data_IF_362753711355
#
_entry.id   IF_362753711355
#
_cell.length_a   1.000
_cell.length_b   1.000
_cell.length_c   1.000
_cell.angle_alpha   90.00
_cell.angle_beta   90.00
_cell.angle_gamma   90.00
#
_symmetry.space_group_name_H-M   'P 1'
#
loop_
_entity.id
_entity.type
_entity.pdbx_description
1 polymer ?
#
# COMPACT_ATOMS: atom_id res chain seq x y z
N UNK A 1 -18.90 -59.33 46.70
CA UNK A 1 -17.60 -58.61 46.29
C UNK A 1 -17.88 -57.74 44.91
N UNK A 2 -18.17 -56.61 44.81
CA UNK A 2 -19.00 -55.44 44.08
C UNK A 2 -17.46 -54.55 43.54
N UNK A 3 -16.90 -55.31 42.29
CA UNK A 3 -15.72 -54.86 41.78
C UNK A 3 -15.90 -53.60 40.59
N UNK A 4 -15.15 -52.32 41.15
CA UNK A 4 -15.67 -50.87 40.56
C UNK A 4 -15.53 -51.08 39.16
N UNK A 5 -16.64 -50.71 38.81
CA UNK A 5 -16.30 -50.51 36.84
C UNK A 5 -16.60 -49.04 36.82
N UNK A 6 -16.23 -48.33 37.90
CA UNK A 6 -16.04 -47.07 38.01
C UNK A 6 -14.59 -45.93 37.30
N UNK A 7 -13.51 -47.04 37.16
CA UNK A 7 -12.38 -46.30 36.75
C UNK A 7 -12.07 -46.27 35.21
N UNK A 8 -12.94 -47.05 34.40
CA UNK A 8 -12.49 -46.55 32.79
C UNK A 8 -12.59 -45.89 32.43
N UNK A 9 -14.08 -45.20 32.92
CA UNK A 9 -14.84 -44.23 33.02
C UNK A 9 -14.23 -42.33 32.80
N UNK A 10 -13.44 -42.69 34.64
CA UNK A 10 -12.50 -41.73 34.50
C UNK A 10 -11.21 -41.39 33.81
N UNK A 11 -10.88 -42.45 33.47
CA UNK A 11 -9.63 -42.25 32.05
C UNK A 11 -10.17 -41.79 30.80
N UNK A 12 -11.50 -42.29 30.17
CA UNK A 12 -11.67 -41.78 28.91
C UNK A 12 -12.41 -40.36 29.14
N UNK A 13 -12.69 -39.44 30.30
CA UNK A 13 -13.33 -38.12 30.46
C UNK A 13 -11.63 -37.72 30.42
N UNK A 14 -10.77 -38.16 31.11
CA UNK A 14 -9.29 -37.41 31.70
C UNK A 14 -8.75 -37.33 30.12
N UNK A 15 -8.63 -38.38 29.25
CA UNK A 15 -7.79 -38.41 27.87
C UNK A 15 -8.92 -37.00 26.63
N UNK A 16 -9.97 -37.41 26.86
CA UNK A 16 -10.98 -36.35 26.16
C UNK A 16 -10.96 -34.98 26.77
N UNK A 17 -10.94 -34.85 27.87
CA UNK A 17 -10.13 -33.45 27.98
C UNK A 17 -8.99 -33.08 27.57
N UNK A 18 -7.80 -33.89 28.17
CA UNK A 18 -6.10 -33.20 27.37
C UNK A 18 -6.62 -33.35 26.05
N UNK A 19 -7.06 -33.84 24.83
CA UNK A 19 -7.40 -33.85 23.18
C UNK A 19 -8.23 -32.40 23.28
N UNK A 20 -9.40 -32.34 23.90
CA UNK A 20 -9.70 -30.71 23.50
C UNK A 20 -9.05 -29.27 24.08
N UNK A 21 -7.90 -29.39 25.37
CA UNK A 21 -7.09 -28.93 25.42
C UNK A 21 -5.70 -28.66 24.60
N UNK A 22 -5.90 -29.90 24.09
CA UNK A 22 -4.60 -30.04 23.36
C UNK A 22 -4.69 -29.11 21.97
N UNK A 23 -6.42 -29.48 21.20
CA UNK A 23 -6.64 -28.53 20.08
C UNK A 23 -6.82 -26.90 20.47
N UNK A 24 -7.56 -26.83 21.25
CA UNK A 24 -7.28 -25.24 21.71
C UNK A 24 -6.05 -24.86 21.95
N UNK A 25 -5.12 -25.49 22.54
CA UNK A 25 -3.65 -25.03 22.38
C UNK A 25 -2.65 -24.88 21.34
N UNK A 26 -3.37 -25.69 20.14
CA UNK A 26 -2.90 -25.59 18.70
C UNK A 26 -3.59 -24.03 17.76
N UNK A 27 -4.78 -23.93 18.08
CA UNK A 27 -5.73 -23.01 17.86
C UNK A 27 -5.18 -21.77 17.73
N UNK A 28 -5.02 -21.85 19.01
CA UNK A 28 -4.09 -20.33 19.89
C UNK A 28 -2.92 -19.93 19.57
N UNK A 29 -1.93 -21.05 19.43
CA UNK A 29 -0.50 -21.19 18.90
C UNK A 29 -0.53 -20.62 17.11
N UNK A 30 -1.56 -21.12 16.45
CA UNK A 30 -1.65 -20.87 15.08
C UNK A 30 -2.19 -19.26 14.82
N UNK A 31 -3.36 -18.95 15.84
CA UNK A 31 -3.99 -17.70 15.32
C UNK A 31 -2.99 -16.68 15.53
N UNK A 32 -1.82 -16.97 16.85
CA UNK A 32 -0.65 -16.33 17.29
C UNK A 32 0.49 -16.07 16.12
N UNK A 33 0.66 -17.16 15.42
CA UNK A 33 2.00 -17.21 14.36
C UNK A 33 1.41 -16.33 13.46
N UNK A 34 0.08 -16.51 12.77
CA UNK A 34 -0.85 -16.05 12.03
C UNK A 34 -1.05 -14.35 12.19
N UNK A 35 -1.47 -13.80 12.90
CA UNK A 35 -1.37 -12.79 13.72
C UNK A 35 -0.20 -12.41 13.41
N UNK A 36 1.09 -12.73 14.46
CA UNK A 36 2.43 -12.59 13.90
C UNK A 36 3.14 -11.91 12.88
N UNK A 37 2.79 -13.19 11.76
CA UNK A 37 3.21 -12.76 10.64
C UNK A 37 2.29 -11.76 9.40
N UNK A 38 1.44 -11.53 9.68
CA UNK A 38 0.46 -10.37 9.11
C UNK A 38 1.05 -9.24 9.59
N UNK A 39 1.21 -9.11 11.00
CA UNK A 39 1.67 -7.47 12.00
C UNK A 39 3.12 -6.83 10.98
N UNK A 40 4.30 -7.92 11.09
CA UNK A 40 5.31 -7.72 10.54
C UNK A 40 4.85 -6.95 9.00
N UNK A 41 4.09 -8.10 8.53
CA UNK A 41 4.53 -7.08 6.94
C UNK A 41 3.39 -5.78 6.50
N UNK A 42 2.21 -5.99 7.46
CA UNK A 42 1.42 -4.84 6.90
C UNK A 42 1.86 -3.32 7.97
N UNK A 43 3.13 -3.28 9.27
CA UNK A 43 4.02 -2.44 9.43
C UNK A 43 4.68 -1.76 8.79
N UNK A 44 5.44 -3.10 8.73
CA UNK A 44 6.59 -2.76 7.26
C UNK A 44 5.51 -2.06 5.99
N UNK A 45 4.87 -2.37 5.21
CA UNK A 45 3.75 -2.02 4.18
C UNK A 45 3.37 -0.17 4.45
N UNK A 46 3.58 -0.43 5.40
CA UNK A 46 2.92 1.27 6.00
C UNK A 46 3.89 2.15 6.26
N UNK A 47 4.88 1.40 6.96
CA UNK A 47 6.17 2.38 6.82
C UNK A 47 7.29 2.37 5.39
N UNK A 48 7.10 1.73 4.84
CA UNK A 48 7.53 1.50 3.29
C UNK A 48 6.06 2.78 2.29
N UNK A 49 5.08 3.09 2.27
CA UNK A 49 4.16 3.68 2.32
C UNK A 49 4.00 4.96 2.69
N UNK A 50 4.28 5.57 3.93
CA UNK A 50 4.87 6.32 4.37
C UNK A 50 5.72 7.51 4.13
N UNK A 51 7.27 6.75 4.02
CA UNK A 51 8.38 7.35 3.46
C UNK A 51 7.95 7.83 2.07
N UNK A 52 7.70 6.72 1.11
CA UNK A 52 7.40 6.85 -0.05
C UNK A 52 6.71 8.50 -0.48
N UNK A 53 5.21 8.34 0.70
CA UNK A 53 3.92 9.41 0.12
C UNK A 53 4.75 11.01 0.90
N UNK A 54 5.49 10.62 2.18
CA UNK A 54 6.37 12.36 2.56
C UNK A 54 7.44 12.19 1.33
N UNK A 55 7.96 11.85 1.10
CA UNK A 55 8.87 11.76 0.08
C UNK A 55 8.70 12.91 -1.35
N UNK A 56 7.59 12.07 -1.39
CA UNK A 56 7.31 12.49 -2.93
C UNK A 56 6.39 14.28 -2.91
N UNK A 57 5.80 14.02 -1.62
CA UNK A 57 4.71 15.29 -1.62
C UNK A 57 5.70 16.29 -1.05
N UNK A 58 6.74 16.13 -0.14
CA UNK A 58 7.66 17.17 0.06
C UNK A 58 8.05 17.33 -1.43
N UNK A 59 9.03 16.59 -2.32
CA UNK A 59 9.90 17.07 -3.23
C UNK A 59 8.61 17.74 -4.37
N UNK A 60 7.90 17.45 -4.46
CA UNK A 60 6.43 18.34 -5.27
C UNK A 60 5.99 19.39 -5.01
N UNK A 61 5.77 19.43 -3.46
CA UNK A 61 6.08 20.84 -3.24
C UNK A 61 6.80 21.58 -2.75
N UNK A 62 7.68 21.21 -2.34
CA UNK A 62 9.26 22.44 -2.20
C UNK A 62 9.56 22.80 -4.09
N UNK A 63 9.29 21.75 -4.87
CA UNK A 63 9.43 21.45 -6.33
C UNK A 63 8.60 23.04 -7.06
N UNK A 64 7.20 22.96 -6.66
CA UNK A 64 6.41 23.74 -6.60
C UNK A 64 7.04 25.12 -6.75
N UNK A 65 6.78 25.37 -5.67
CA UNK A 65 7.40 26.96 -4.48
C UNK A 65 9.33 26.96 -5.46
N UNK A 66 10.09 26.36 -5.47
CA UNK A 66 11.44 26.83 -6.04
C UNK A 66 11.05 27.34 -7.18
N UNK A 67 10.24 26.28 -8.33
CA UNK A 67 9.90 26.86 -9.96
C UNK A 67 9.52 28.19 -9.89
N UNK A 68 8.57 28.48 -8.70
CA UNK A 68 7.12 29.70 -9.09
C UNK A 68 8.54 30.65 -8.51
N UNK A 69 9.59 30.94 -7.75
CA UNK A 69 10.75 31.66 -7.23
C UNK A 69 11.47 31.94 -8.78
N UNK A 70 11.99 30.73 -9.32
CA UNK A 70 12.38 31.14 -10.87
C UNK A 70 11.61 31.60 -11.58
N UNK A 71 10.71 31.42 -11.70
CA UNK A 71 9.88 31.91 -12.79
C UNK A 71 9.64 33.37 -12.75
N UNK A 72 9.47 34.18 -11.62
CA UNK A 72 9.56 35.20 -11.45
C UNK A 72 10.82 35.82 -11.76
N UNK A 73 12.03 35.09 -11.64
CA UNK A 73 13.16 35.76 -12.14
C UNK A 73 13.75 35.33 -13.32
N UNK A 74 12.72 34.78 -14.27
CA UNK A 74 13.77 34.31 -15.62
C UNK A 74 13.18 35.57 -16.45
N UNK A 75 14.20 35.76 -17.55
CA UNK A 75 14.12 36.91 -18.04
C UNK A 75 14.09 36.81 -20.00
N UNK A 76 13.76 35.40 -20.26
CA UNK A 76 13.43 34.98 -21.41
C UNK A 76 12.28 34.30 -21.27
N UNK A 77 11.08 34.31 -22.22
CA UNK A 77 9.82 33.89 -22.39
C UNK A 77 10.03 32.37 -22.27
N UNK A 78 10.67 31.75 -23.02
CA UNK A 78 10.51 30.41 -22.98
C UNK A 78 11.12 29.47 -21.75
N UNK A 79 12.13 30.18 -20.95
CA UNK A 79 12.58 29.40 -19.67
C UNK A 79 10.71 29.75 -18.64
N UNK A 80 10.57 30.70 -18.82
CA UNK A 80 9.64 31.35 -18.09
C UNK A 80 8.44 30.44 -18.33
N UNK A 81 8.22 30.10 -19.66
CA UNK A 81 7.13 29.37 -19.79
C UNK A 81 6.81 27.90 -19.21
N UNK A 82 8.09 27.14 -19.62
CA UNK A 82 8.74 26.35 -18.96
C UNK A 82 8.70 25.96 -17.52
N UNK A 83 8.91 27.10 -16.37
CA UNK A 83 8.87 27.11 -14.85
C UNK A 83 7.46 27.41 -14.86
N UNK A 84 7.01 28.24 -15.35
CA UNK A 84 5.39 28.06 -14.71
C UNK A 84 4.35 26.69 -15.45
N UNK A 85 4.95 26.41 -16.44
CA UNK A 85 4.96 24.57 -16.31
C UNK A 85 5.10 23.54 -15.57
N UNK A 86 6.33 23.76 -15.18
CA UNK A 86 6.60 22.85 -14.10
C UNK A 86 6.02 23.40 -12.58
N UNK A 87 5.82 24.26 -12.42
CA UNK A 87 5.16 24.29 -11.16
C UNK A 87 3.86 23.59 -11.14
N UNK A 88 3.14 24.06 -12.22
CA UNK A 88 1.60 23.56 -12.61
C UNK A 88 1.55 21.87 -12.25
N UNK A 89 2.39 21.48 -12.82
CA UNK A 89 3.05 19.82 -12.71
C UNK A 89 3.19 19.42 -11.47
N UNK A 90 4.12 20.46 -10.81
CA UNK A 90 4.52 20.10 -9.59
C UNK A 90 3.40 20.00 -8.50
N UNK A 91 2.93 21.15 -8.81
CA UNK A 91 1.40 21.35 -7.61
C UNK A 91 0.46 20.37 -8.14
N UNK A 92 -0.25 19.96 -9.38
CA UNK A 92 -0.68 18.68 -9.60
C UNK A 92 -0.54 17.42 -9.08
N UNK A 93 0.95 17.14 -9.24
CA UNK A 93 1.43 15.99 -8.09
C UNK A 93 1.72 16.23 -6.91
N UNK A 94 1.91 17.32 -6.11
CA UNK A 94 1.19 17.42 -4.60
C UNK A 94 -0.20 16.85 -4.27
N UNK A 95 -1.06 17.45 -5.14
CA UNK A 95 -2.49 17.33 -4.77
C UNK A 95 -2.97 15.76 -4.92
N UNK A 96 -2.56 15.35 -6.05
CA UNK A 96 -2.52 13.95 -5.65
C UNK A 96 -2.26 13.20 -4.87
N UNK A 97 -1.03 13.58 -4.06
CA UNK A 97 -0.16 12.86 -2.58
C UNK A 97 -1.45 12.89 -1.64
N UNK A 98 -1.86 14.65 -1.84
CA UNK A 98 -3.20 14.82 -0.57
C UNK A 98 -4.35 14.07 -0.95
N UNK A 99 -4.77 14.02 -2.25
CA UNK A 99 -5.78 13.25 -2.28
C UNK A 99 -5.96 11.55 -2.39
N UNK A 100 -4.97 11.34 -2.41
CA UNK A 100 -4.75 9.62 -2.39
C UNK A 100 -3.29 9.76 -1.25
N UNK A 101 -3.54 9.22 0.23
CA UNK A 101 -2.82 9.27 1.31
C UNK A 101 -1.99 7.96 0.94
N UNK A 102 -1.04 7.90 1.12
CA UNK A 102 -0.17 6.77 1.78
C UNK A 102 -0.53 5.75 0.31
N UNK A 103 -0.77 6.25 -0.93
CA UNK A 103 -1.53 5.15 -1.49
C UNK A 103 -2.18 4.44 -1.88
N UNK A 104 -3.44 4.56 -0.32
CA UNK A 104 -4.41 3.49 -0.10
C UNK A 104 -4.41 2.80 0.99
N UNK A 105 -2.69 2.38 1.30
CA UNK A 105 -2.28 1.21 2.00
C UNK A 105 -2.75 1.80 3.39
N UNK A 106 -3.53 0.76 4.15
CA UNK A 106 -3.68 0.75 5.62
C UNK A 106 -2.79 0.14 6.49
N UNK A 107 -2.72 1.31 7.98
CA UNK A 107 -1.89 -0.20 9.10
C UNK A 107 -2.74 -0.66 10.00
N UNK A 108 -1.84 -1.37 10.89
CA UNK A 108 -2.85 -2.06 11.62
C UNK A 108 -4.07 -1.25 12.88
N UNK A 109 -3.39 -0.06 12.98
CA UNK A 109 -3.81 0.40 13.62
C UNK A 109 -5.35 0.43 14.33
N UNK A 110 -5.42 0.50 15.59
CA UNK A 110 -5.63 1.56 15.94
C UNK A 110 -5.21 1.57 17.42
N UNK A 111 -5.53 2.87 17.78
CA UNK A 111 -4.97 3.35 19.37
C UNK A 111 -5.47 2.36 20.21
N UNK A 112 -4.61 2.33 21.19
CA UNK A 112 -4.96 1.06 22.41
C UNK A 112 -6.27 0.98 23.00
N UNK A 113 -6.57 1.90 22.87
CA UNK A 113 -8.11 2.17 23.27
C UNK A 113 -8.64 1.15 22.41
N UNK A 114 -8.88 0.17 21.49
CA UNK A 114 -9.53 -0.60 20.65
C UNK A 114 -8.82 -1.74 20.56
N UNK A 115 -7.76 -2.12 20.80
CA UNK A 115 -7.13 -3.71 21.10
C UNK A 115 -7.84 -4.26 22.00
N UNK A 116 -7.86 -3.07 23.37
CA UNK A 116 -8.05 -3.53 25.22
C UNK A 116 -8.89 -4.54 24.87
N UNK A 117 -8.95 -6.02 25.47
CA UNK A 117 -10.02 -6.62 25.34
C UNK A 117 -10.58 -7.33 24.17
N UNK A 118 -9.99 -6.91 23.23
CA UNK A 118 -10.26 -8.28 22.32
C UNK A 118 -9.55 -9.29 21.52
N UNK A 119 -10.35 -10.55 21.44
CA UNK A 119 -9.86 -11.37 21.83
C UNK A 119 -8.30 -12.16 20.28
N UNK A 120 -7.80 -12.45 20.33
CA UNK A 120 -7.33 -13.18 19.27
C UNK A 120 -7.27 -13.41 17.83
N UNK A 121 -8.43 -14.12 17.67
CA UNK A 121 -9.48 -14.43 16.34
C UNK A 121 -9.63 -13.29 16.19
N UNK A 122 -10.56 -12.20 17.01
CA UNK A 122 -10.98 -10.74 16.08
C UNK A 122 -9.42 -10.38 15.39
N UNK A 123 -8.78 -10.16 16.21
CA UNK A 123 -7.03 -9.39 15.51
C UNK A 123 -6.65 -9.90 14.71
N UNK A 124 -6.74 -11.15 14.06
CA UNK A 124 -6.47 -11.85 13.00
C UNK A 124 -7.60 -11.49 12.27
N UNK A 125 -8.12 -11.55 12.57
CA UNK A 125 -9.59 -11.48 11.13
C UNK A 125 -9.51 -10.07 10.82
N UNK A 126 -8.67 -9.00 11.27
CA UNK A 126 -9.18 -8.04 11.05
C UNK A 126 -7.59 -7.72 10.64
N UNK A 127 -6.65 -7.84 10.62
CA UNK A 127 -4.96 -8.06 10.04
C UNK A 127 -5.32 -8.77 8.58
N UNK A 128 -6.11 -9.99 8.35
CA UNK A 128 -6.56 -10.79 7.27
C UNK A 128 -7.19 -9.80 6.21
N UNK A 129 -8.09 -8.83 7.04
CA UNK A 129 -8.91 -7.65 5.88
C UNK A 129 -8.20 -6.60 5.83
N UNK A 130 -6.82 -6.34 6.13
CA UNK A 130 -6.31 -5.16 5.89
C UNK A 130 -4.98 -5.65 4.96
N UNK A 131 -4.79 -6.99 5.15
CA UNK A 131 -3.86 -7.12 4.05
C UNK A 131 -4.26 -7.66 2.52
N UNK A 132 -5.76 -8.09 2.55
CA UNK A 132 -6.26 -8.24 1.49
C UNK A 132 -6.86 -6.96 0.78
N UNK A 133 -7.19 -5.90 1.84
CA UNK A 133 -7.80 -4.64 1.29
C UNK A 133 -6.21 -3.74 0.78
N UNK A 134 -4.75 -4.12 1.60
CA UNK A 134 -3.47 -3.48 0.71
C UNK A 134 -3.40 -4.76 -0.28
N UNK A 135 -3.43 -5.57 -0.80
CA UNK A 135 -3.26 -6.45 -1.49
C UNK A 135 -4.14 -6.17 -3.25
N UNK A 136 -5.40 -5.68 -2.94
CA UNK A 136 -6.13 -5.24 -4.07
C UNK A 136 -5.88 -3.58 -4.31
N UNK A 137 -5.60 -3.17 -3.50
CA UNK A 137 -4.71 -1.32 -3.73
C UNK A 137 -3.23 -1.24 -4.27
N UNK A 138 -2.86 -2.35 -4.11
CA UNK A 138 -1.40 -1.85 -4.91
C UNK A 138 -0.96 -3.33 -5.96
N UNK A 139 -0.68 -1.96 -7.00
CA UNK A 139 -0.03 -2.87 -8.23
C UNK A 139 1.22 -2.47 -8.38
N UNK A 140 2.01 -4.15 -8.39
CA UNK A 140 3.35 -3.99 -8.94
C UNK A 140 3.65 -3.04 -10.09
N UNK A 141 4.89 -1.35 -9.81
CA UNK A 141 5.02 -1.00 -10.99
C UNK A 141 3.70 0.05 -11.73
N UNK A 142 3.25 0.36 -10.98
CA UNK A 142 1.77 1.25 -11.50
C UNK A 142 1.06 -0.10 -12.89
N UNK A 143 -0.31 0.85 -12.94
CA UNK A 143 -0.65 -0.02 -14.89
C UNK A 143 -0.17 0.79 -15.99
N UNK A 144 0.11 0.23 -16.92
CA UNK A 144 0.55 0.35 -18.46
C UNK A 144 -0.20 1.98 -18.28
N UNK A 145 -1.16 2.45 -18.15
CA UNK A 145 -1.79 3.41 -18.68
C UNK A 145 -1.42 4.73 -17.79
N UNK A 146 -0.99 4.01 -16.67
CA UNK A 146 -0.56 5.73 -15.83
C UNK A 146 1.11 5.96 -16.48
N UNK A 147 1.65 5.10 -17.01
CA UNK A 147 3.15 5.56 -17.94
C UNK A 147 2.63 6.35 -18.88
N UNK A 148 1.86 5.88 -19.73
CA UNK A 148 1.02 6.58 -20.62
C UNK A 148 0.83 7.89 -20.51
N UNK A 149 0.02 7.91 -19.63
CA UNK A 149 -0.44 9.54 -18.72
C UNK A 149 0.28 9.96 -17.94
N UNK A 150 1.89 9.58 -17.65
CA UNK A 150 2.96 10.16 -17.31
C UNK A 150 4.05 10.97 -18.54
N UNK A 151 3.55 10.13 -20.11
CA UNK A 151 4.46 10.74 -20.88
C UNK A 151 3.70 12.08 -21.93
N UNK A 152 1.99 11.48 -21.65
CA UNK A 152 1.52 12.45 -22.14
C UNK A 152 1.05 14.11 -21.25
N UNK A 153 0.95 13.75 -20.38
CA UNK A 153 1.39 15.36 -19.57
C UNK A 153 2.99 16.08 -20.08
N UNK A 154 4.22 14.83 -19.70
CA UNK A 154 5.28 15.62 -20.00
C UNK A 154 5.14 16.27 -22.10
N UNK A 155 5.08 15.14 -22.77
CA UNK A 155 5.06 15.92 -23.52
C UNK A 155 4.38 16.84 -24.64
N UNK A 156 3.35 17.01 -23.69
CA UNK A 156 2.14 18.52 -23.88
C UNK A 156 3.02 19.74 -23.49
N UNK A 157 3.76 19.58 -21.85
CA UNK A 157 5.07 20.94 -22.03
C UNK A 157 6.44 20.51 -22.84
N UNK A 158 6.53 20.07 -23.48
CA UNK A 158 7.58 19.97 -24.83
C UNK A 158 6.98 20.80 -25.63
N UNK A 159 5.98 20.37 -26.09
CA UNK A 159 4.94 21.03 -27.18
C UNK A 159 4.57 22.02 -27.15
N UNK A 160 4.69 23.05 -25.98
CA UNK A 160 4.22 24.48 -25.54
C UNK A 160 5.63 25.02 -25.84
N UNK A 161 6.29 24.70 -25.07
CA UNK A 161 7.74 25.43 -24.75
C UNK A 161 8.46 25.10 -26.34
N UNK A 162 8.26 24.12 -27.60
CA UNK A 162 8.99 24.43 -28.37
C UNK A 162 7.98 24.79 -29.53
N UNK A 163 7.05 24.34 -29.55
CA UNK A 163 6.01 25.02 -30.57
C UNK A 163 5.63 26.36 -30.58
N UNK A 164 4.97 26.77 -28.57
CA UNK A 164 4.92 28.10 -28.24
C UNK A 164 5.93 29.18 -28.29
N UNK A 165 7.30 28.64 -28.00
CA UNK A 165 8.25 29.33 -27.50
C UNK A 165 9.47 29.54 -28.85
N UNK A 166 9.75 28.27 -29.67
CA UNK A 166 10.68 28.24 -30.19
C UNK A 166 11.55 27.39 -29.58
N UNK A 167 11.89 26.39 -28.04
CA UNK A 167 12.78 26.32 -27.84
C UNK A 167 12.58 24.87 -27.54
N UNK A 168 12.71 23.93 -28.54
CA UNK A 168 12.79 22.29 -29.12
C UNK A 168 13.58 21.70 -28.01
N UNK A 169 14.72 22.46 -27.80
CA UNK A 169 15.68 21.55 -27.23
C UNK A 169 15.15 21.51 -25.50
N UNK A 170 14.90 22.87 -25.03
CA UNK A 170 14.39 23.35 -23.07
C UNK A 170 13.16 22.38 -23.12
N UNK A 171 12.07 22.27 -24.02
CA UNK A 171 10.56 21.52 -24.43
C UNK A 171 11.33 20.15 -23.85
N UNK A 172 12.05 19.51 -25.01
CA UNK A 172 12.57 18.07 -24.69
C UNK A 172 13.12 17.64 -23.71
N UNK A 173 14.14 18.66 -23.04
CA UNK A 173 14.86 18.28 -21.36
C UNK A 173 13.86 18.34 -20.45
N UNK A 174 12.82 18.90 -20.40
CA UNK A 174 12.02 19.42 -19.46
C UNK A 174 11.19 18.32 -19.51
N UNK A 175 10.39 17.78 -20.62
CA UNK A 175 9.50 16.51 -20.55
C UNK A 175 10.41 14.93 -20.19
N UNK A 176 11.89 15.18 -20.74
CA UNK A 176 12.55 13.84 -19.92
C UNK A 176 12.70 13.80 -18.78
N UNK A 177 13.11 14.95 -18.17
CA UNK A 177 13.08 15.10 -17.24
C UNK A 177 11.41 14.94 -15.76
N UNK A 178 10.65 15.62 -16.34
CA UNK A 178 9.30 15.07 -15.87
C UNK A 178 8.46 13.92 -15.81
N UNK A 179 9.18 13.11 -17.12
CA UNK A 179 9.21 11.35 -17.31
C UNK A 179 9.51 11.03 -16.18
N UNK A 180 11.01 10.74 -16.34
CA UNK A 180 11.69 10.18 -15.70
C UNK A 180 11.47 10.65 -13.94
N UNK A 181 11.11 11.90 -13.58
CA UNK A 181 10.72 11.43 -12.05
C UNK A 181 9.51 11.04 -11.80
N UNK A 182 8.34 11.03 -13.22
CA UNK A 182 6.99 10.24 -12.86
C UNK A 182 7.24 8.78 -12.68
N UNK A 183 8.20 8.01 -13.36
CA UNK A 183 8.42 6.42 -13.53
C UNK A 183 9.33 6.28 -12.15
N UNK A 184 10.26 7.11 -11.50
CA UNK A 184 10.97 6.62 -10.42
C UNK A 184 9.49 6.81 -9.03
N UNK A 185 8.88 7.63 -9.06
CA UNK A 185 7.54 7.62 -7.78
C UNK A 185 6.75 6.63 -8.44
N UNK A 186 6.30 6.24 -9.58
CA UNK A 186 6.15 4.56 -10.13
C UNK A 186 6.83 3.39 -9.30
N UNK A 187 8.01 3.49 -9.94
CA UNK A 187 8.61 2.20 -9.47
C UNK A 187 9.28 2.23 -8.15
N UNK A 188 9.10 3.48 -7.05
CA UNK A 188 9.50 3.22 -5.43
C UNK A 188 7.93 3.60 -4.97
N UNK A 189 6.83 3.35 -5.41
CA UNK A 189 5.65 3.41 -4.89
C UNK A 189 5.45 1.51 -3.91
N UNK A 190 4.72 1.61 -2.82
CA UNK A 190 4.69 0.09 -2.41
C UNK A 190 4.18 -0.66 -3.08
N UNK A 191 4.88 -1.92 -3.36
CA UNK A 191 4.80 -2.72 -3.63
C UNK A 191 4.19 -4.19 -3.26
N UNK A 192 4.66 -4.57 -2.00
CA UNK A 192 4.82 -5.78 -1.54
C UNK A 192 3.64 -6.55 -0.94
N UNK A 193 2.48 -6.01 -1.08
CA UNK A 193 1.14 -5.89 -0.32
C UNK A 193 0.26 -7.84 -0.59
N UNK A 194 0.48 -7.68 -1.99
CA UNK A 194 0.13 -8.83 -3.01
C UNK A 194 0.96 -10.26 -3.08
N UNK A 195 1.99 -9.90 -2.82
CA UNK A 195 3.51 -10.73 -2.33
C UNK A 195 2.88 -11.54 -1.15
N UNK A 196 3.12 -10.99 -0.39
CA UNK A 196 2.72 -10.83 1.26
C UNK A 196 1.34 -11.93 1.61
N UNK A 197 0.31 -11.07 1.21
CA UNK A 197 -1.10 -11.57 1.03
C UNK A 197 -1.22 -13.57 0.58
N UNK A 198 -0.26 -13.63 -0.82
CA UNK A 198 -0.28 -14.87 -1.14
C UNK A 198 0.56 -16.02 -0.86
N UNK A 199 1.90 -15.34 0.19
CA UNK A 199 2.84 -16.03 0.84
C UNK A 199 1.66 -16.04 2.07
N UNK A 200 0.79 -15.42 2.94
CA UNK A 200 0.01 -15.86 4.02
C UNK A 200 -0.65 -17.21 3.87
N UNK A 201 -1.43 -16.67 2.64
CA UNK A 201 -2.62 -18.08 1.98
C UNK A 201 -2.18 -19.45 1.48
N UNK A 202 -0.93 -19.42 0.96
CA UNK A 202 0.24 -20.78 0.87
C UNK A 202 0.39 -21.06 2.12
N UNK A 203 0.51 -20.48 3.17
CA UNK A 203 1.55 -20.64 3.73
C UNK A 203 1.07 -21.72 4.75
N UNK A 204 -1.07 -20.99 4.97
CA UNK A 204 -1.99 -21.59 6.21
C UNK A 204 -2.83 -22.50 5.37
N UNK A 205 -2.59 -22.35 4.29
CA UNK A 205 -3.74 -23.44 2.98
C UNK A 205 -4.89 -22.97 3.07
N UNK A 206 -4.90 -21.53 2.74
CA UNK A 206 -6.27 -20.88 2.76
C UNK A 206 -6.36 -20.90 1.00
N UNK A 207 -7.40 -22.36 1.29
CA UNK A 207 -7.70 -22.84 -0.16
C UNK A 207 -9.14 -21.46 -0.09
N UNK A 208 -8.84 -20.53 -0.55
CA UNK A 208 -9.96 -19.89 -1.34
C UNK A 208 -10.34 -21.44 -1.92
N UNK A 209 -11.36 -21.69 -2.57
CA UNK A 209 -11.59 -21.86 -3.49
C UNK A 209 -12.26 -20.99 -4.29
N UNK A 210 -11.19 -20.47 -4.95
CA UNK A 210 -11.73 -19.37 -6.01
C UNK A 210 -12.19 -19.78 -7.26
N UNK A 211 -12.96 -20.81 -7.29
CA UNK A 211 -14.44 -20.90 -7.95
C UNK A 211 -15.27 -20.24 -7.19
N UNK A 212 -16.17 -18.82 -7.62
CA UNK A 212 -17.57 -18.16 -7.77
C UNK A 212 -18.16 -18.24 -6.26
N UNK A 213 -18.19 -16.83 -5.76
CA UNK A 213 -19.25 -16.22 -5.10
C UNK A 213 -18.01 -15.28 -5.20
N UNK A 214 -19.07 -13.92 -5.41
CA UNK A 214 -18.96 -12.51 -5.64
C UNK A 214 -19.35 -12.21 -4.20
N UNK A 215 -18.04 -11.40 -3.21
CA UNK A 215 -18.13 -10.81 -1.92
C UNK A 215 -18.71 -9.24 -2.22
N UNK A 216 -19.95 -9.48 -2.32
CA UNK A 216 -20.70 -8.32 -1.55
C UNK A 216 -20.28 -7.64 -0.86
N UNK A 217 -19.25 -6.66 -1.21
CA UNK A 217 -18.74 -5.20 -0.27
C UNK A 217 -19.97 -4.40 -0.38
N UNK A 218 -21.23 -5.10 1.08
CA UNK A 218 -21.99 -3.74 1.71
C UNK A 218 -21.00 -2.50 2.15
N UNK A 219 -21.36 -1.59 1.99
CA UNK A 219 -20.48 -0.35 2.64
C UNK A 219 -21.46 -0.17 3.59
#
# INVERSE_FOLDING_TARGET
MRRSIVVPWLLVIALAAATARADDAVDDAEIRERLAFLEARIETQKLHAEIWWTSWLTFYSFGAVAQAVRATQATDAASRADLWISVVKATGGAIRFIAIPHGGILGLEPSPRYTFGRSPAWRLARAERIAAHNAARTTPCAPWYAHVANLAVNASGAVIVGAGYGDWQQGIISAAIGFAVGEASFFTGPWEAPGDWAEYQARWRLDLGLGQAGVRLDF
#
